data_IF_125210698749
#
_entry.id   IF_125210698749
#
_cell.length_a   1.000
_cell.length_b   1.000
_cell.length_c   1.000
_cell.angle_alpha   90.00
_cell.angle_beta   90.00
_cell.angle_gamma   90.00
#
_symmetry.space_group_name_H-M   'P 1'
#
loop_
_entity.id
_entity.type
_entity.pdbx_description
1 polymer ?
#
# COMPACT_ATOMS: atom_id res chain seq x y z
N UNK A 1 -70.39 30.82 -1.84
CA UNK A 1 -69.54 30.06 -3.03
C UNK A 1 -68.68 31.14 -3.34
N UNK A 2 -68.10 31.78 -2.46
CA UNK A 2 -66.90 32.95 -2.96
C UNK A 2 -65.71 32.58 -2.19
N UNK A 3 -65.09 31.23 -2.21
CA UNK A 3 -63.69 30.91 -1.47
C UNK A 3 -62.63 30.65 -2.06
N UNK A 4 -62.83 29.72 -3.57
CA UNK A 4 -61.78 28.82 -4.54
C UNK A 4 -61.09 29.60 -5.21
N UNK A 5 -61.77 30.56 -5.80
CA UNK A 5 -61.36 31.06 -6.67
C UNK A 5 -60.22 32.54 -6.81
N UNK A 6 -59.97 32.81 -5.82
CA UNK A 6 -59.21 34.22 -5.06
C UNK A 6 -57.95 33.19 -4.36
N UNK A 7 -58.31 31.79 -3.77
CA UNK A 7 -56.50 31.54 -2.94
C UNK A 7 -56.23 31.23 -4.33
N UNK A 8 -56.60 30.27 -5.36
CA UNK A 8 -55.82 29.82 -6.79
C UNK A 8 -54.89 31.25 -7.31
N UNK A 9 -55.53 32.39 -7.80
CA UNK A 9 -54.84 33.14 -7.89
C UNK A 9 -53.80 34.21 -7.22
N UNK A 10 -53.84 33.93 -6.03
CA UNK A 10 -52.46 34.04 -4.81
C UNK A 10 -51.73 33.27 -4.81
N UNK A 11 -51.69 32.16 -5.23
CA UNK A 11 -50.59 30.95 -5.13
C UNK A 11 -50.15 31.08 -6.46
N UNK A 12 -50.98 31.53 -8.01
CA UNK A 12 -50.06 31.78 -9.41
C UNK A 12 -49.24 32.98 -9.18
N UNK A 13 -49.89 34.35 -8.87
CA UNK A 13 -48.82 35.37 -7.99
C UNK A 13 -47.70 34.96 -7.17
N UNK A 14 -47.91 34.64 -6.60
CA UNK A 14 -46.64 33.81 -5.68
C UNK A 14 -45.42 32.81 -6.41
N UNK A 15 -46.12 32.31 -7.09
CA UNK A 15 -45.51 31.52 -7.67
C UNK A 15 -44.82 32.17 -9.16
N UNK A 16 -45.37 33.54 -9.65
CA UNK A 16 -45.27 34.04 -10.80
C UNK A 16 -44.29 35.08 -9.73
N UNK A 17 -44.36 35.69 -8.91
CA UNK A 17 -43.40 36.26 -8.14
C UNK A 17 -41.85 35.95 -7.62
N UNK A 18 -41.94 34.57 -7.28
CA UNK A 18 -40.64 33.72 -6.81
C UNK A 18 -39.98 33.54 -8.00
N UNK A 19 -40.48 33.23 -9.33
CA UNK A 19 -39.70 32.91 -11.08
C UNK A 19 -39.07 34.68 -11.04
N UNK A 20 -39.65 35.61 -10.87
CA UNK A 20 -38.78 36.51 -11.22
C UNK A 20 -37.53 37.63 -10.62
N UNK A 21 -37.14 36.50 -9.58
CA UNK A 21 -35.39 36.42 -9.38
C UNK A 21 -34.95 35.92 -9.89
N UNK A 22 -35.12 36.44 -11.01
CA UNK A 22 -33.87 36.20 -12.15
C UNK A 22 -32.65 36.72 -11.63
N UNK A 23 -31.48 36.31 -11.35
CA UNK A 23 -30.38 36.69 -11.32
C UNK A 23 -29.84 37.43 -12.20
N UNK A 24 -30.38 38.29 -12.65
CA UNK A 24 -29.74 39.33 -13.84
C UNK A 24 -28.78 40.04 -13.14
N UNK A 25 -27.63 39.75 -13.80
CA UNK A 25 -26.18 39.96 -13.86
C UNK A 25 -26.09 41.81 -13.71
N UNK A 26 -25.71 42.25 -12.28
CA UNK A 26 -25.34 43.74 -12.45
C UNK A 26 -25.76 44.63 -13.60
N UNK A 27 -26.03 45.77 -13.70
CA UNK A 27 -26.23 45.97 -15.37
C UNK A 27 -24.69 46.84 -15.64
N UNK A 28 -23.91 46.38 -16.66
CA UNK A 28 -22.61 46.25 -17.53
C UNK A 28 -22.06 45.56 -17.38
N UNK A 29 -22.30 43.76 -16.76
CA UNK A 29 -21.67 42.73 -16.56
C UNK A 29 -21.83 41.81 -17.84
N UNK A 30 -21.38 42.36 -19.12
CA UNK A 30 -21.08 41.87 -20.45
C UNK A 30 -20.05 42.00 -21.29
N UNK A 31 -19.25 40.74 -22.05
CA UNK A 31 -18.24 39.86 -21.37
C UNK A 31 -17.61 40.61 -20.44
N UNK A 32 -16.66 40.70 -18.88
CA UNK A 32 -15.14 40.90 -18.78
C UNK A 32 -14.66 40.24 -17.98
N UNK A 33 -15.55 39.79 -17.16
CA UNK A 33 -14.62 38.91 -16.07
C UNK A 33 -14.12 37.48 -16.90
N UNK A 34 -13.02 37.26 -16.19
CA UNK A 34 -12.13 35.59 -16.89
C UNK A 34 -12.91 34.63 -15.93
N UNK A 35 -12.96 33.47 -16.08
CA UNK A 35 -13.31 31.97 -15.70
C UNK A 35 -12.88 32.12 -14.01
N UNK A 36 -13.79 31.55 -13.35
CA UNK A 36 -13.40 31.29 -12.01
C UNK A 36 -13.85 32.69 -11.39
N UNK A 37 -14.41 33.96 -11.90
CA UNK A 37 -14.68 35.12 -11.24
C UNK A 37 -16.15 35.58 -10.97
N UNK A 38 -16.36 36.14 -10.44
CA UNK A 38 -17.89 36.84 -10.47
C UNK A 38 -17.70 38.17 -10.65
N UNK A 39 -18.44 39.31 -11.90
CA UNK A 39 -18.61 40.34 -11.95
C UNK A 39 -19.00 41.38 -10.39
N UNK A 40 -19.02 41.76 -10.48
CA UNK A 40 -19.13 42.82 -9.03
C UNK A 40 -20.11 44.01 -9.53
N UNK A 41 -19.30 44.69 -11.01
CA UNK A 41 -19.67 46.09 -10.80
C UNK A 41 -19.00 45.56 -12.84
N UNK A 42 -19.74 47.17 -13.32
CA UNK A 42 -19.48 47.38 -14.95
C UNK A 42 -17.02 46.71 -15.16
N UNK A 43 -16.84 47.30 -13.76
CA UNK A 43 -15.73 47.92 -13.95
C UNK A 43 -14.94 46.84 -13.42
N UNK A 44 -15.74 45.53 -12.54
CA UNK A 44 -14.79 44.86 -11.33
C UNK A 44 -15.54 43.32 -11.82
N UNK A 45 -14.41 42.43 -11.08
CA UNK A 45 -14.64 41.01 -11.31
C UNK A 45 -14.13 40.62 -9.20
N UNK A 46 -14.69 39.53 -8.99
CA UNK A 46 -13.99 38.94 -8.06
C UNK A 46 -13.60 37.59 -7.84
N UNK A 47 -12.54 37.27 -7.79
CA UNK A 47 -11.99 36.04 -8.03
C UNK A 47 -12.87 35.01 -7.13
N UNK A 48 -13.47 33.26 -7.77
CA UNK A 48 -14.12 32.56 -6.60
C UNK A 48 -13.50 32.30 -5.50
N UNK A 49 -13.89 31.68 -4.45
CA UNK A 49 -12.69 30.85 -2.97
C UNK A 49 -12.12 30.61 -3.51
N UNK A 50 -10.73 30.33 -2.93
CA UNK A 50 -9.73 29.41 -3.45
C UNK A 50 -8.96 30.00 -4.39
N UNK A 51 -9.45 31.03 -5.62
CA UNK A 51 -8.61 31.76 -6.80
C UNK A 51 -8.36 33.04 -5.80
N UNK A 52 -7.19 33.75 -6.46
CA UNK A 52 -6.27 35.00 -6.65
C UNK A 52 -5.78 35.23 -7.69
N UNK A 53 -5.91 36.66 -7.84
CA UNK A 53 -4.99 37.55 -9.13
C UNK A 53 -3.56 38.18 -8.64
N UNK A 54 -3.21 38.61 -9.66
CA UNK A 54 -1.95 39.46 -9.46
C UNK A 54 -2.82 41.00 -8.85
N UNK A 55 -3.89 41.67 -7.97
CA UNK A 55 -4.42 42.30 -7.75
C UNK A 55 -4.69 42.08 -6.28
N UNK A 56 -4.85 40.98 -6.12
CA UNK A 56 -5.32 40.11 -4.89
C UNK A 56 -6.83 39.68 -5.60
N UNK A 57 -7.86 39.16 -4.60
CA UNK A 57 -9.29 38.72 -4.92
C UNK A 57 -10.07 39.82 -5.33
N UNK A 58 -9.92 40.48 -6.23
CA UNK A 58 -10.51 41.82 -7.03
C UNK A 58 -9.83 41.91 -7.98
N UNK A 59 -10.59 41.54 -9.24
CA UNK A 59 -9.65 41.91 -10.91
C UNK A 59 -10.49 43.24 -11.31
N UNK A 60 -9.38 44.45 -11.90
CA UNK A 60 -9.79 45.52 -12.14
C UNK A 60 -9.48 45.88 -13.62
N UNK A 61 -8.69 44.93 -14.47
CA UNK A 61 -8.33 45.07 -15.35
C UNK A 61 -8.76 43.67 -15.98
N UNK A 62 -8.81 43.83 -17.07
CA UNK A 62 -9.33 42.52 -17.91
C UNK A 62 -8.13 41.59 -18.77
N UNK A 63 -6.31 42.21 -18.82
CA UNK A 63 -5.45 41.34 -18.72
C UNK A 63 -4.82 40.64 -17.76
N UNK A 64 -5.73 40.93 -16.38
CA UNK A 64 -5.24 39.72 -15.52
C UNK A 64 -5.67 38.77 -15.51
N UNK A 65 -5.42 37.46 -15.00
CA UNK A 65 -5.81 36.15 -15.13
C UNK A 65 -5.94 36.07 -13.55
N UNK A 66 -6.72 34.64 -13.28
CA UNK A 66 -6.21 34.24 -12.34
C UNK A 66 -5.30 32.93 -11.85
N UNK A 67 -5.55 33.04 -10.80
CA UNK A 67 -4.35 31.65 -10.01
C UNK A 67 -4.76 30.95 -9.15
N UNK A 68 -4.53 29.69 -9.61
CA UNK A 68 -4.78 29.30 -8.24
C UNK A 68 -4.06 29.43 -6.59
N UNK A 69 -4.46 29.75 -5.57
CA UNK A 69 -4.65 29.63 -4.18
C UNK A 69 -4.06 28.31 -3.65
N UNK A 70 -1.75 28.43 -3.71
CA UNK A 70 -1.75 27.42 -2.80
C UNK A 70 -1.79 27.43 -1.43
N UNK A 71 -2.67 26.89 -1.05
CA UNK A 71 -2.90 26.75 0.35
C UNK A 71 -2.07 25.86 1.49
N UNK A 72 -1.22 25.35 0.73
CA UNK A 72 0.06 23.95 1.25
C UNK A 72 1.09 24.85 1.06
N UNK A 73 1.60 25.63 0.27
CA UNK A 73 2.87 26.55 0.15
C UNK A 73 2.25 28.17 1.02
N UNK A 74 3.71 28.67 1.11
CA UNK A 74 3.54 29.66 1.84
C UNK A 74 2.85 30.98 0.76
N UNK A 75 2.10 31.77 1.46
CA UNK A 75 2.10 31.97 2.82
C UNK A 75 1.34 31.69 3.25
N UNK A 76 0.09 30.48 3.07
CA UNK A 76 -0.45 30.20 3.69
C UNK A 76 0.01 28.92 4.76
N UNK A 77 0.50 27.56 4.08
CA UNK A 77 1.24 26.38 4.63
C UNK A 77 0.10 26.03 5.81
N UNK A 78 -1.19 25.46 5.43
CA UNK A 78 -1.88 24.85 6.03
C UNK A 78 -1.84 24.03 6.64
N UNK A 79 -2.06 23.44 8.04
CA UNK A 79 -1.26 22.41 8.79
C UNK A 79 -2.39 21.14 9.12
N UNK A 80 -1.87 19.99 8.50
CA UNK A 80 -2.96 18.77 8.45
C UNK A 80 -2.91 17.92 9.85
N UNK A 81 -1.72 18.39 10.38
CA UNK A 81 -1.09 17.77 11.54
C UNK A 81 -0.55 16.59 11.71
N UNK A 82 -0.38 15.62 12.44
CA UNK A 82 0.14 14.49 12.37
C UNK A 82 0.41 13.56 11.85
N UNK A 83 1.20 12.60 10.62
CA UNK A 83 0.98 11.59 9.45
C UNK A 83 -0.30 11.66 8.49
N UNK A 84 0.13 13.22 7.96
CA UNK A 84 -0.80 13.61 7.45
C UNK A 84 -0.42 14.48 6.47
N UNK A 85 -0.39 14.86 4.69
CA UNK A 85 -0.05 15.63 3.74
C UNK A 85 -1.08 15.97 3.14
N UNK A 86 -0.84 18.00 2.97
CA UNK A 86 -1.50 18.69 2.59
C UNK A 86 -1.28 18.59 0.90
N UNK A 87 -2.32 18.65 0.08
CA UNK A 87 -2.27 18.71 -1.19
C UNK A 87 -3.44 19.85 -1.86
N UNK A 88 -2.28 20.38 -2.76
CA UNK A 88 -3.26 21.50 -3.29
C UNK A 88 -3.93 21.10 -4.75
N UNK A 89 -5.05 21.61 -4.69
CA UNK A 89 -6.03 21.44 -6.16
C UNK A 89 -6.87 22.74 -6.30
N UNK A 90 -7.29 23.11 -8.05
CA UNK A 90 -7.69 23.60 -8.62
C UNK A 90 -8.80 24.72 -7.62
N UNK A 91 -8.69 25.61 -7.44
CA UNK A 91 -10.02 26.21 -6.24
C UNK A 91 -9.92 25.46 -4.75
N UNK A 92 -8.98 24.89 -4.66
CA UNK A 92 -8.82 24.33 -3.17
C UNK A 92 -7.60 23.52 -2.31
N UNK A 93 -7.96 22.71 -1.17
CA UNK A 93 -6.81 21.93 -1.16
C UNK A 93 -7.89 20.52 -0.02
N UNK A 94 -7.01 20.12 0.33
CA UNK A 94 -7.45 18.98 1.48
C UNK A 94 -6.22 18.29 1.76
N UNK A 95 -6.84 17.88 3.02
CA UNK A 95 -5.15 17.16 3.67
C UNK A 95 -5.50 15.60 3.61
N UNK A 96 -4.92 14.90 3.29
CA UNK A 96 -5.04 13.22 3.33
C UNK A 96 -4.42 12.69 4.48
N UNK A 97 -4.21 11.41 4.96
CA UNK A 97 -3.13 10.70 5.70
C UNK A 97 -1.71 10.48 5.02
N UNK A 98 -0.41 10.39 5.37
CA UNK A 98 0.07 10.13 5.10
C UNK A 98 0.04 8.54 4.53
N UNK A 99 1.12 8.09 3.38
CA UNK A 99 0.83 6.43 3.61
C UNK A 99 1.45 5.68 4.35
N UNK A 100 0.13 4.28 4.47
CA UNK A 100 0.36 3.91 5.83
C UNK A 100 -1.01 4.02 6.79
N UNK A 101 -0.98 5.44 6.72
CA UNK A 101 -2.12 5.85 7.89
C UNK A 101 -3.71 5.82 7.18
N UNK A 102 -4.52 5.98 8.38
CA UNK A 102 -5.50 6.05 7.39
C UNK A 102 -7.11 6.36 8.93
N UNK A 103 -7.94 7.23 8.49
CA UNK A 103 -8.91 7.87 9.17
C UNK A 103 -9.78 6.91 9.95
N UNK A 104 -9.74 7.01 11.22
CA UNK A 104 -11.01 6.80 12.03
C UNK A 104 -12.28 6.45 11.41
N UNK A 105 -12.67 7.45 10.80
CA UNK A 105 -14.22 7.99 10.22
C UNK A 105 -14.29 7.12 8.85
N UNK A 106 -13.42 6.47 8.34
CA UNK A 106 -12.89 5.86 7.07
C UNK A 106 -13.62 7.17 5.79
N UNK A 107 -13.32 8.31 6.61
CA UNK A 107 -13.04 8.99 4.58
C UNK A 107 -11.52 9.22 4.53
N UNK A 108 -11.53 9.37 3.39
CA UNK A 108 -9.92 9.72 2.59
C UNK A 108 -9.36 11.02 2.52
N UNK A 109 -10.02 12.17 3.23
CA UNK A 109 -9.56 13.59 2.82
C UNK A 109 -10.53 14.11 4.67
N UNK A 110 -9.71 15.63 4.78
CA UNK A 110 -9.97 16.09 5.49
C UNK A 110 -9.94 17.34 5.53
N UNK A 111 -9.97 19.01 6.29
CA UNK A 111 -10.29 19.84 6.10
C UNK A 111 -8.81 20.68 6.52
N UNK A 112 -8.16 20.26 7.87
CA UNK A 112 -7.03 20.85 8.39
C UNK A 112 -7.04 19.53 10.29
N UNK A 113 -6.09 20.20 10.39
CA UNK A 113 -5.19 19.73 11.99
C UNK A 113 -6.54 19.01 12.62
N UNK A 114 -7.72 19.74 13.33
CA UNK A 114 -8.51 20.06 14.02
C UNK A 114 -9.52 18.72 13.21
N UNK A 115 -9.50 18.11 12.41
CA UNK A 115 -10.55 16.65 11.57
C UNK A 115 -9.48 15.87 11.95
N UNK A 116 -7.85 15.92 12.22
CA UNK A 116 -6.52 14.67 11.58
C UNK A 116 -7.26 13.49 12.89
N UNK A 117 -7.68 12.58 11.86
CA UNK A 117 -7.59 11.48 13.16
C UNK A 117 -6.83 10.28 12.63
N UNK A 118 -6.12 10.81 11.98
CA UNK A 118 -5.00 9.69 11.18
C UNK A 118 -4.41 8.87 12.30
N UNK A 119 -4.88 7.51 12.11
CA UNK A 119 -4.07 6.32 12.80
C UNK A 119 -2.93 5.46 11.89
N UNK A 120 -2.22 4.56 12.11
CA UNK A 120 -1.38 3.83 11.98
C UNK A 120 -2.63 2.40 11.50
N UNK A 121 -1.94 2.06 10.23
CA UNK A 121 -3.06 0.79 9.49
C UNK A 121 -2.47 -0.31 9.88
N UNK A 122 -2.86 -1.22 10.65
CA UNK A 122 -2.57 -2.39 10.89
C UNK A 122 -2.85 -3.57 9.73
N UNK A 123 -1.45 -3.36 8.40
CA UNK A 123 -1.55 -4.24 7.26
C UNK A 123 -1.92 -5.69 7.76
N UNK A 124 -1.13 -5.97 8.97
CA UNK A 124 -1.08 -7.87 9.11
C UNK A 124 -2.90 -8.16 9.85
N UNK A 125 -3.25 -7.17 10.75
CA UNK A 125 -5.00 -7.25 10.67
C UNK A 125 -5.76 -7.44 9.11
N UNK A 126 -5.65 -6.60 8.94
CA UNK A 126 -6.31 -6.10 7.31
C UNK A 126 -6.29 -7.31 6.38
N UNK A 127 -4.89 -7.89 6.05
CA UNK A 127 -4.44 -8.57 5.44
C UNK A 127 -3.77 -9.50 5.67
N UNK A 128 -4.63 -10.62 5.97
CA UNK A 128 -3.83 -11.67 6.83
C UNK A 128 -3.05 -12.87 6.41
N UNK A 129 -2.95 -12.81 4.63
CA UNK A 129 -1.78 -13.27 3.96
C UNK A 129 -1.16 -12.11 3.23
N UNK A 130 -0.68 -11.24 3.82
CA UNK A 130 -0.11 -10.57 3.22
C UNK A 130 1.54 -11.23 3.34
N UNK A 131 1.49 -11.25 4.35
CA UNK A 131 3.25 -12.34 4.04
C UNK A 131 2.86 -13.93 3.67
N UNK A 132 3.84 -14.39 3.00
CA UNK A 132 3.69 -15.83 1.99
C UNK A 132 4.54 -16.76 2.71
N UNK A 133 4.46 -17.75 2.31
CA UNK A 133 5.57 -19.05 2.66
C UNK A 133 5.98 -18.75 4.36
N UNK A 134 5.13 -19.37 4.77
CA UNK A 134 5.24 -19.42 6.38
C UNK A 134 5.92 -18.06 7.13
N UNK A 135 6.17 -17.02 6.20
CA UNK A 135 6.45 -16.07 7.20
C UNK A 135 5.41 -15.37 8.41
N UNK A 136 6.16 -14.61 9.14
CA UNK A 136 5.21 -13.83 9.92
C UNK A 136 4.85 -12.44 9.73
N UNK A 137 3.90 -11.88 10.00
CA UNK A 137 3.44 -10.21 9.90
C UNK A 137 4.08 -9.56 10.90
N UNK A 138 4.39 -8.66 11.00
CA UNK A 138 4.72 -7.41 11.75
C UNK A 138 4.58 -5.78 11.81
N UNK A 139 3.48 -5.46 12.38
CA UNK A 139 3.23 -4.07 11.82
C UNK A 139 3.84 -3.19 12.36
N UNK A 140 4.32 -1.91 11.64
CA UNK A 140 5.30 -1.26 12.22
C UNK A 140 4.42 0.10 12.09
N UNK A 141 4.96 1.88 12.21
CA UNK A 141 4.52 2.83 11.98
C UNK A 141 4.30 3.26 10.49
N UNK A 142 3.46 3.38 10.05
CA UNK A 142 3.13 3.69 8.33
C UNK A 142 3.88 2.46 7.47
N UNK A 143 3.48 1.29 8.06
CA UNK A 143 3.90 0.50 7.69
C UNK A 143 3.72 -1.28 7.71
N UNK A 144 4.51 -2.27 7.19
CA UNK A 144 3.90 -3.71 8.12
C UNK A 144 5.87 -4.64 7.30
N UNK A 145 6.05 -5.28 8.09
CA UNK A 145 7.39 -6.08 7.69
C UNK A 145 7.01 -7.90 8.09
N UNK A 146 7.97 -8.42 7.36
CA UNK A 146 7.82 -10.04 7.00
C UNK A 146 9.00 -10.59 7.32
N UNK A 147 8.95 -11.48 8.55
CA UNK A 147 10.22 -12.41 9.01
C UNK A 147 10.00 -13.50 8.60
N UNK A 148 11.11 -14.06 8.40
CA UNK A 148 11.17 -15.72 8.09
C UNK A 148 11.39 -16.22 9.70
N UNK A 149 11.03 -18.09 9.94
CA UNK A 149 11.47 -18.44 10.99
C UNK A 149 12.60 -19.03 10.44
N UNK A 150 13.16 -19.34 11.27
CA UNK A 150 14.73 -20.08 11.45
C UNK A 150 14.77 -21.42 9.87
N UNK A 151 15.91 -21.25 9.31
CA UNK A 151 15.79 -22.29 8.18
C UNK A 151 15.12 -21.89 7.01
N UNK A 152 14.81 -20.47 7.02
CA UNK A 152 13.51 -20.08 5.54
C UNK A 152 14.21 -18.79 6.08
N UNK A 153 14.65 -17.73 4.84
CA UNK A 153 14.99 -16.10 4.09
C UNK A 153 14.21 -15.45 3.77
N UNK A 154 13.73 -14.14 3.09
CA UNK A 154 12.81 -13.31 2.92
C UNK A 154 13.91 -13.97 1.08
N UNK A 155 13.01 -13.91 0.36
CA UNK A 155 12.90 -14.12 -1.16
C UNK A 155 13.44 -12.28 -1.23
N UNK A 156 14.71 -12.82 -2.47
CA UNK A 156 15.16 -11.36 -2.53
C UNK A 156 14.52 -10.33 -3.65
N UNK A 157 13.25 -11.46 -4.58
CA UNK A 157 12.64 -10.20 -5.79
C UNK A 157 11.06 -10.45 -4.75
N UNK A 158 10.67 -10.68 -3.76
CA UNK A 158 9.53 -10.58 -3.38
C UNK A 158 9.57 -10.78 -1.38
N UNK A 159 9.89 -9.46 -1.23
CA UNK A 159 9.90 -9.27 0.54
C UNK A 159 9.04 -9.83 1.47
N UNK A 160 7.64 -9.75 1.00
CA UNK A 160 6.68 -10.76 1.74
C UNK A 160 7.01 -12.25 1.85
N UNK A 161 8.06 -12.81 0.87
CA UNK A 161 7.83 -14.12 0.82
C UNK A 161 9.15 -14.90 1.29
N UNK A 162 9.13 -15.85 2.15
CA UNK A 162 9.78 -16.55 2.72
C UNK A 162 10.20 -17.98 1.68
N UNK A 163 11.34 -18.14 1.79
CA UNK A 163 11.49 -19.09 0.69
C UNK A 163 13.02 -20.04 1.74
N UNK A 164 12.60 -21.12 1.20
CA UNK A 164 13.62 -22.67 2.11
C UNK A 164 14.77 -21.96 2.10
N UNK A 165 15.85 -22.30 2.41
CA UNK A 165 17.41 -22.18 2.76
C UNK A 165 17.75 -23.79 2.43
N UNK A 166 18.46 -23.50 1.28
CA UNK A 166 19.35 -24.98 0.75
C UNK A 166 20.15 -24.85 1.32
N UNK A 167 20.57 -25.30 2.75
CA UNK A 167 21.83 -25.62 3.23
C UNK A 167 22.72 -26.85 2.49
N UNK A 168 22.29 -28.04 1.79
CA UNK A 168 22.54 -28.97 1.56
C UNK A 168 23.56 -28.28 0.01
N UNK A 169 22.61 -27.20 -0.79
CA UNK A 169 23.33 -26.21 -1.95
C UNK A 169 24.58 -25.12 -1.44
N UNK A 170 24.62 -25.06 -0.10
CA UNK A 170 25.13 -23.90 0.47
C UNK A 170 27.15 -24.00 0.06
N UNK A 171 27.57 -25.03 -0.56
CA UNK A 171 28.41 -25.01 -0.81
C UNK A 171 29.37 -25.84 0.39
N UNK A 172 29.31 -25.75 1.44
CA UNK A 172 29.58 -26.50 2.69
C UNK A 172 28.15 -27.61 2.71
N UNK A 173 28.73 -28.89 2.93
CA UNK A 173 28.22 -30.14 3.20
C UNK A 173 28.28 -29.31 4.48
N UNK A 174 26.62 -29.31 5.32
CA UNK A 174 26.55 -29.26 6.62
C UNK A 174 26.47 -30.72 7.61
N UNK A 175 26.45 -32.09 6.46
CA UNK A 175 26.46 -33.30 7.04
C UNK A 175 28.01 -33.37 7.44
N UNK A 176 27.81 -34.68 8.43
CA UNK A 176 29.34 -35.44 8.64
C UNK A 176 29.48 -36.06 7.41
N UNK A 177 30.94 -36.84 7.27
CA UNK A 177 31.28 -36.98 5.62
C UNK A 177 31.07 -38.49 5.33
N UNK A 178 29.79 -39.05 5.96
CA UNK A 178 29.79 -40.67 6.24
C UNK A 178 28.25 -40.61 5.89
N UNK A 179 27.53 -39.58 5.94
CA UNK A 179 26.49 -38.90 5.42
C UNK A 179 25.82 -38.01 4.47
N UNK A 180 24.84 -37.83 3.73
CA UNK A 180 24.40 -37.20 2.33
C UNK A 180 23.38 -36.06 3.23
N UNK A 181 23.40 -35.03 2.79
CA UNK A 181 22.54 -34.23 3.37
C UNK A 181 21.10 -33.99 2.11
N UNK A 182 20.44 -34.24 2.86
CA UNK A 182 18.98 -34.45 2.36
C UNK A 182 18.04 -32.59 3.12
N UNK A 183 17.95 -31.66 1.80
CA UNK A 183 17.05 -30.76 1.88
C UNK A 183 15.83 -30.88 2.56
N UNK A 184 15.06 -30.02 3.58
CA UNK A 184 14.15 -29.96 3.73
C UNK A 184 13.28 -28.51 4.19
N UNK A 185 12.17 -28.56 4.11
CA UNK A 185 11.49 -26.98 4.06
C UNK A 185 11.86 -26.88 5.64
N UNK A 186 12.63 -25.58 6.04
CA UNK A 186 13.06 -24.92 7.55
C UNK A 186 14.00 -25.33 7.97
N UNK A 187 14.52 -26.40 7.16
CA UNK A 187 16.11 -26.96 7.39
C UNK A 187 16.75 -28.18 6.54
N UNK A 188 17.34 -28.64 7.28
CA UNK A 188 17.96 -30.36 6.41
C UNK A 188 17.98 -31.30 7.39
N UNK A 189 17.89 -32.36 6.67
CA UNK A 189 18.51 -33.63 7.72
C UNK A 189 19.91 -34.98 6.65
N UNK A 190 20.38 -35.63 7.92
CA UNK A 190 21.56 -35.89 7.49
C UNK A 190 21.30 -37.71 7.10
N UNK A 191 21.70 -38.25 6.19
CA UNK A 191 20.80 -39.62 6.21
C UNK A 191 22.50 -40.29 5.58
N UNK A 192 22.29 -41.71 6.67
CA UNK A 192 23.57 -42.06 6.19
C UNK A 192 23.64 -43.00 4.86
N UNK A 193 25.05 -43.03 4.03
CA UNK A 193 25.22 -43.65 2.58
C UNK A 193 24.66 -45.03 2.78
N UNK A 194 24.24 -45.41 1.76
CA UNK A 194 23.69 -47.27 1.50
C UNK A 194 24.78 -48.00 2.32
N UNK A 195 24.56 -48.70 3.14
CA UNK A 195 25.20 -49.87 3.60
C UNK A 195 25.68 -49.47 4.97
N UNK A 196 25.65 -48.06 5.56
CA UNK A 196 26.41 -47.54 6.76
C UNK A 196 25.07 -48.05 7.57
N UNK A 197 25.60 -47.59 9.29
CA UNK A 197 24.42 -47.80 10.20
C UNK A 197 24.70 -46.38 11.05
N UNK A 198 23.31 -45.77 11.62
CA UNK A 198 24.16 -44.18 12.60
C UNK A 198 24.88 -45.47 13.98
N UNK A 199 26.16 -43.95 14.27
CA UNK A 199 26.60 -44.94 15.84
C UNK A 199 25.86 -44.59 17.26
N UNK A 200 25.47 -45.57 17.78
CA UNK A 200 25.27 -45.58 19.25
C UNK A 200 25.27 -44.46 20.02
N UNK A 201 24.73 -43.27 20.19
CA UNK A 201 25.22 -41.82 20.82
C UNK A 201 25.93 -40.38 19.91
N UNK A 202 25.62 -40.66 18.91
CA UNK A 202 25.55 -39.32 18.00
C UNK A 202 24.90 -38.69 18.59
N UNK A 203 25.35 -36.92 18.78
CA UNK A 203 24.69 -35.96 19.42
C UNK A 203 22.92 -36.07 18.67
N UNK A 204 21.93 -35.86 19.64
CA UNK A 204 21.11 -35.63 19.21
C UNK A 204 20.43 -34.77 18.21
N UNK A 205 20.16 -35.16 17.03
CA UNK A 205 19.80 -34.59 16.23
C UNK A 205 19.46 -35.00 14.67
N UNK A 206 18.44 -34.95 14.29
CA UNK A 206 18.93 -35.78 12.57
C UNK A 206 20.01 -34.57 11.77
N UNK A 207 20.65 -33.64 11.88
CA UNK A 207 21.23 -33.26 11.36
C UNK A 207 22.37 -33.12 11.86
N UNK A 208 22.81 -33.69 13.02
CA UNK A 208 24.58 -34.30 13.25
C UNK A 208 24.66 -36.15 13.12
N UNK A 209 23.70 -36.41 12.41
CA UNK A 209 23.97 -38.28 12.36
C UNK A 209 25.10 -38.70 11.57
N UNK A 210 26.19 -39.08 12.55
CA UNK A 210 27.49 -40.17 12.32
C UNK A 210 26.83 -41.70 12.25
N UNK A 211 27.50 -41.91 11.44
CA UNK A 211 26.82 -43.23 10.56
C UNK A 211 28.53 -43.86 10.45
N UNK A 212 28.86 -45.37 10.99
CA UNK A 212 29.69 -46.41 10.69
C UNK A 212 29.38 -47.55 10.66
N UNK A 213 30.12 -48.98 9.96
CA UNK A 213 29.86 -50.31 9.63
C UNK A 213 29.14 -50.29 8.55
N UNK A 214 30.35 -50.37 7.74
CA UNK A 214 29.29 -51.09 6.57
C UNK A 214 29.63 -52.49 6.57
N UNK A 215 27.92 -52.90 6.35
CA UNK A 215 28.00 -53.71 5.57
C UNK A 215 28.61 -54.32 3.88
N UNK A 216 29.16 -55.69 4.15
CA UNK A 216 29.69 -56.24 3.16
C UNK A 216 28.86 -56.43 1.72
N UNK A 217 29.03 -54.63 0.98
CA UNK A 217 27.80 -54.77 -0.54
C UNK A 217 27.83 -53.51 -1.38
N UNK A 218 27.99 -52.36 0.36
CA UNK A 218 27.73 -50.69 -0.37
C UNK A 218 28.35 -50.93 -0.95
N UNK A 219 27.71 -50.39 -1.98
CA UNK A 219 28.62 -49.31 -3.70
C UNK A 219 28.50 -47.89 -2.59
N UNK A 220 29.86 -46.60 -3.18
CA UNK A 220 30.04 -45.45 -2.70
C UNK A 220 29.98 -44.64 -3.91
N UNK A 221 29.65 -43.06 -3.95
CA UNK A 221 30.00 -42.32 -5.29
C UNK A 221 31.67 -42.32 -5.46
N UNK A 222 31.99 -42.43 -6.25
CA UNK A 222 33.72 -42.66 -6.88
C UNK A 222 34.22 -43.66 -5.92
N UNK A 223 33.60 -44.86 -6.29
CA UNK A 223 34.09 -46.21 -6.48
C UNK A 223 34.07 -46.43 -7.82
N UNK A 224 35.16 -47.08 -8.47
CA UNK A 224 35.67 -47.58 -9.14
C UNK A 224 35.04 -48.79 -10.13
N UNK A 225 34.43 -49.47 -9.33
CA UNK A 225 33.56 -50.48 -9.49
C UNK A 225 31.97 -49.97 -9.38
N UNK A 226 31.57 -48.93 -9.76
CA UNK A 226 29.98 -48.70 -10.02
C UNK A 226 29.89 -48.63 -11.78
N UNK A 227 30.07 -49.25 -12.88
CA UNK A 227 30.44 -49.34 -14.03
C UNK A 227 29.57 -50.77 -14.66
N UNK A 228 28.94 -51.44 -13.52
CA UNK A 228 27.88 -52.59 -14.14
C UNK A 228 26.68 -52.81 -13.42
N UNK A 229 25.82 -51.60 -13.90
CA UNK A 229 24.73 -51.35 -13.43
C UNK A 229 24.19 -51.33 -15.48
N UNK A 230 23.99 -53.07 -15.75
CA UNK A 230 23.61 -53.04 -17.29
C UNK A 230 21.27 -52.98 -16.56
N UNK A 231 20.92 -52.33 -17.61
CA UNK A 231 19.42 -52.48 -17.04
C UNK A 231 18.86 -53.49 -17.65
N UNK A 232 18.55 -53.94 -15.84
CA UNK A 232 17.88 -54.99 -16.79
C UNK A 232 16.08 -54.06 -16.34
N UNK A 233 15.64 -54.51 -17.81
CA UNK A 233 14.13 -53.91 -17.57
C UNK A 233 13.56 -54.77 -17.03
N UNK A 234 12.77 -54.25 -16.50
CA UNK A 234 11.31 -54.74 -15.63
C UNK A 234 10.54 -55.19 -16.90
N UNK A 235 10.37 -56.06 -17.20
CA UNK A 235 9.18 -56.71 -18.04
C UNK A 235 8.41 -57.39 -17.09
N UNK A 236 6.93 -56.75 -16.66
CA UNK A 236 5.48 -57.50 -16.23
C UNK A 236 4.89 -57.04 -16.89
#
# INVERSE_FOLDING_TARGET
MLSSLVVISFLVFMKIAIFLTISSAPPGCDPWCPRNSVCVSATTCRCHPGFSSWSGEIITNPADSYDDIDECGPPLAVSCGTFADCQNVDGSYYCSCSPGYGLVSGATTFRNESENTCQDVDECQQKPRICKGRSVCINTLGSYTCTCPPGLELNPKDPNLCTDVNECASGHNPCHSSTHCLNIVGGYKCHCYPGWKPVPGSPEGPDSTICAGREPGGCTPGDPHSEHFQFFGVHT
#
